data_IF_746463631036
#
_entry.id   IF_746463631036
#
_cell.length_a   1.000
_cell.length_b   1.000
_cell.length_c   1.000
_cell.angle_alpha   90.00
_cell.angle_beta   90.00
_cell.angle_gamma   90.00
#
_symmetry.space_group_name_H-M   'P 1'
#
loop_
_entity.id
_entity.type
_entity.pdbx_description
1 polymer ?
#
# COMPACT_ATOMS: atom_id res chain seq x y z
N UNK A 1 5.14 10.54 -13.25
CA UNK A 1 5.28 10.87 -11.53
C UNK A 1 4.66 10.97 -10.66
N UNK A 2 4.26 12.38 -10.88
CA UNK A 2 3.45 12.86 -9.98
C UNK A 2 1.98 12.68 -9.94
N UNK A 3 1.49 12.24 -10.77
CA UNK A 3 0.14 11.22 -10.47
C UNK A 3 0.50 10.13 -9.78
N UNK A 4 1.59 9.10 -9.76
CA UNK A 4 1.95 7.84 -8.92
C UNK A 4 2.16 8.52 -7.15
N UNK A 5 2.46 9.46 -6.99
CA UNK A 5 2.53 9.96 -5.51
C UNK A 5 1.07 10.10 -4.93
N UNK A 6 0.13 10.55 -5.81
CA UNK A 6 -1.09 10.40 -5.25
C UNK A 6 -1.41 9.12 -4.58
N UNK A 7 -1.73 7.69 -6.04
CA UNK A 7 -1.93 6.56 -6.36
C UNK A 7 -0.69 6.38 -4.67
N UNK A 8 0.06 6.47 -4.63
CA UNK A 8 1.01 5.67 -3.51
C UNK A 8 0.31 6.84 -1.87
N UNK A 9 -0.01 7.72 -2.19
CA UNK A 9 -0.46 8.53 -0.88
C UNK A 9 -1.96 8.08 -0.46
N UNK A 10 -2.77 7.48 -1.20
CA UNK A 10 -3.99 6.65 -1.43
C UNK A 10 -3.89 5.21 -0.78
N UNK A 11 -3.01 4.53 -1.18
CA UNK A 11 -2.69 3.50 -0.86
C UNK A 11 -1.94 3.41 0.34
N UNK A 12 -0.95 4.49 0.48
CA UNK A 12 -0.31 4.15 1.88
C UNK A 12 -1.40 4.86 3.50
N UNK A 13 -2.76 5.79 2.99
CA UNK A 13 -3.54 6.21 3.74
C UNK A 13 -4.89 5.54 4.08
N UNK A 14 -4.72 3.98 3.04
CA UNK A 14 -5.70 3.46 3.30
C UNK A 14 -7.18 3.88 2.43
N UNK A 15 -7.09 4.82 1.65
CA UNK A 15 -7.92 5.37 1.29
C UNK A 15 -8.93 4.85 -0.02
N UNK A 16 -8.82 3.69 -0.09
CA UNK A 16 -9.66 2.91 -0.88
C UNK A 16 -9.85 1.85 -0.22
N UNK A 17 -10.27 1.29 0.69
CA UNK A 17 -10.30 0.04 1.67
C UNK A 17 -11.61 -0.86 0.45
N UNK A 18 -12.09 -0.72 -0.05
CA UNK A 18 -13.24 -1.65 -1.57
C UNK A 18 -12.59 -1.66 -2.78
N UNK A 19 -11.25 -1.35 -2.79
CA UNK A 19 -10.81 -1.07 -4.54
C UNK A 19 -10.41 -3.02 -4.59
N UNK A 20 -11.08 -3.34 -5.68
CA UNK A 20 -10.47 -4.79 -6.48
C UNK A 20 -9.50 -4.97 -7.10
N UNK A 21 -9.99 -3.53 -8.34
CA UNK A 21 -9.08 -3.47 -9.16
C UNK A 21 -8.16 -2.49 -9.61
N UNK A 22 -7.19 -2.35 -9.82
CA UNK A 22 -6.24 -1.17 -9.89
C UNK A 22 -6.05 -1.06 -11.27
N UNK A 23 -5.55 -0.29 -12.27
CA UNK A 23 -5.28 -0.52 -13.74
C UNK A 23 -4.54 0.96 -14.02
N UNK A 24 -3.28 0.79 -13.81
CA UNK A 24 -2.29 2.07 -14.12
C UNK A 24 -1.63 1.76 -15.81
N UNK A 25 -2.29 0.30 -16.28
CA UNK A 25 -1.65 -0.16 -17.76
C UNK A 25 -1.88 1.26 -18.77
N UNK A 26 -0.44 1.14 -19.23
CA UNK A 26 -0.25 1.76 -20.53
C UNK A 26 -0.39 3.66 -20.22
N UNK A 27 0.43 3.43 -19.09
CA UNK A 27 1.03 4.96 -18.82
C UNK A 27 2.34 4.88 -18.65
N UNK A 28 2.88 6.57 -18.36
CA UNK A 28 4.23 7.31 -18.23
C UNK A 28 4.89 7.00 -16.75
N UNK A 29 4.44 5.68 -16.18
CA UNK A 29 5.13 5.42 -14.80
C UNK A 29 6.63 4.60 -14.88
N UNK A 30 7.35 5.68 -14.87
CA UNK A 30 9.01 5.38 -14.20
C UNK A 30 9.54 4.96 -12.53
N UNK A 31 10.31 4.47 -12.63
CA UNK A 31 10.75 3.52 -11.58
C UNK A 31 10.91 4.32 -10.32
N UNK A 32 10.46 5.86 -10.26
CA UNK A 32 10.29 6.58 -9.09
C UNK A 32 8.81 6.70 -9.10
N UNK A 33 7.66 6.76 -9.91
CA UNK A 33 6.36 6.14 -9.78
C UNK A 33 6.45 4.66 -9.25
N UNK A 34 6.86 3.93 -9.36
CA UNK A 34 6.65 2.63 -9.21
C UNK A 34 7.68 2.74 -7.65
N UNK A 35 8.66 3.12 -7.46
CA UNK A 35 9.37 3.13 -6.10
C UNK A 35 8.44 3.75 -5.33
N UNK A 36 7.67 5.20 -5.55
CA UNK A 36 6.57 5.60 -4.48
C UNK A 36 5.18 4.36 -4.10
N UNK A 37 5.26 3.87 -5.40
CA UNK A 37 3.67 2.71 -4.60
C UNK A 37 4.28 1.57 -3.83
N UNK A 38 5.56 0.97 -3.72
CA UNK A 38 6.44 0.26 -3.44
C UNK A 38 6.71 0.50 -1.72
N UNK A 39 6.98 1.85 -2.02
CA UNK A 39 7.18 2.77 -0.36
C UNK A 39 6.01 2.29 0.24
N UNK A 40 4.56 3.07 -0.29
CA UNK A 40 3.38 3.59 0.11
C UNK A 40 2.60 1.72 0.87
N UNK A 41 2.95 0.45 -0.55
CA UNK A 41 2.74 -0.59 0.00
C UNK A 41 3.33 -0.94 1.06
N UNK A 42 4.71 -1.00 1.59
CA UNK A 42 5.46 -1.21 2.53
C UNK A 42 5.14 -0.15 3.45
N UNK A 43 4.36 0.80 3.43
CA UNK A 43 4.03 1.65 4.85
C UNK A 43 2.85 1.58 5.68
N UNK A 44 2.24 0.54 4.68
CA UNK A 44 0.37 0.19 5.23
C UNK A 44 0.82 -0.89 6.05
N UNK A 45 0.14 -0.32 7.71
CA UNK A 45 0.36 -1.33 8.47
C UNK A 45 -0.42 -2.83 8.17
N UNK A 46 -0.34 -4.15 9.18
CA UNK A 46 -0.24 -5.15 8.57
C UNK A 46 -1.76 -5.19 8.92
N UNK A 47 -2.57 -6.32 8.42
CA UNK A 47 -3.84 -6.58 8.48
C UNK A 47 -4.17 -6.91 10.16
N UNK A 48 -5.12 -6.04 11.13
CA UNK A 48 -5.55 -6.17 12.00
C UNK A 48 -5.56 -7.84 12.79
N UNK A 49 -5.54 -8.65 11.58
CA UNK A 49 -6.01 -10.64 11.58
C UNK A 49 -4.28 -11.06 12.25
N UNK A 50 -3.32 -9.76 12.31
CA UNK A 50 -2.17 -10.81 12.74
C UNK A 50 -1.19 -9.58 13.34
N UNK A 51 -1.96 -8.78 14.82
CA UNK A 51 -1.06 -8.52 15.71
C UNK A 51 -1.98 -8.83 16.77
N UNK A 52 -2.04 -9.85 17.30
CA UNK A 52 -1.94 -10.56 18.27
C UNK A 52 -0.70 -10.68 18.92
N UNK A 53 0.10 -9.79 19.20
CA UNK A 53 1.73 -9.42 19.87
C UNK A 53 1.34 -8.02 20.66
N UNK A 54 1.00 -8.16 21.82
CA UNK A 54 1.62 -7.88 23.06
C UNK A 54 2.27 -6.57 22.73
N UNK A 55 1.17 -5.67 22.81
CA UNK A 55 1.48 -3.89 24.12
C UNK A 55 1.00 -3.94 24.89
N UNK A 56 1.12 -3.87 25.94
CA UNK A 56 0.31 -3.55 27.19
C UNK A 56 0.66 -2.12 26.82
N UNK A 57 -0.57 -1.28 26.99
CA UNK A 57 -0.69 0.26 27.44
C UNK A 57 -1.04 -0.07 28.64
N UNK A 58 0.13 0.60 29.33
CA UNK A 58 -0.16 0.89 30.80
C UNK A 58 -0.80 1.87 30.67
N UNK A 59 -1.61 1.93 31.86
CA UNK A 59 -2.44 2.88 32.07
C UNK A 59 -1.94 3.89 32.26
N UNK A 60 -2.13 5.41 31.56
CA UNK A 60 -1.53 6.30 32.02
C UNK A 60 -2.97 7.49 31.32
N UNK A 61 -3.85 8.02 32.47
CA UNK A 61 -4.71 8.83 32.39
C UNK A 61 -4.91 10.00 31.78
N UNK A 62 -6.04 10.32 31.22
CA UNK A 62 -6.11 11.89 31.26
C UNK A 62 -6.36 12.39 29.62
N UNK A 63 -7.06 12.96 29.42
CA UNK A 63 -6.86 14.06 27.54
C UNK A 63 -7.47 13.35 26.54
N UNK A 64 -8.65 13.37 26.27
CA UNK A 64 -9.44 13.44 25.14
C UNK A 64 -8.77 14.88 24.77
N UNK A 65 -8.20 13.72 23.46
CA UNK A 65 -7.61 14.69 22.31
C UNK A 65 -7.55 14.17 21.44
N UNK A 66 -8.23 14.26 20.33
CA UNK A 66 -8.97 14.02 18.80
C UNK A 66 -7.89 13.42 18.57
N UNK A 67 -7.46 12.24 18.25
CA UNK A 67 -6.62 11.48 17.63
C UNK A 67 -7.95 10.90 16.39
N UNK A 68 -8.36 11.69 15.77
CA UNK A 68 -8.02 11.55 13.80
C UNK A 68 -7.00 10.00 14.25
N UNK A 69 -7.18 8.45 14.51
CA UNK A 69 -6.46 7.74 14.50
C UNK A 69 -6.60 7.69 12.64
N UNK A 70 -6.44 7.70 11.53
CA UNK A 70 -5.48 7.79 10.60
C UNK A 70 -4.86 6.23 10.58
N UNK A 71 -5.85 5.23 11.37
CA UNK A 71 -5.64 4.00 11.20
C UNK A 71 -5.77 3.83 9.58
N UNK A 72 -4.25 4.17 8.99
CA UNK A 72 -3.84 3.17 7.98
C UNK A 72 -4.71 2.09 8.25
N UNK A 73 -5.61 1.42 6.83
CA UNK A 73 -6.20 0.10 6.96
C UNK A 73 -5.66 -0.44 6.04
N UNK A 74 -5.60 -1.83 6.06
CA UNK A 74 -4.43 -2.76 4.96
C UNK A 74 -5.70 -2.16 3.45
N UNK A 75 -5.60 -2.54 2.04
CA UNK A 75 -6.27 -2.69 1.19
C UNK A 75 -6.61 -4.06 1.22
N UNK A 76 -7.93 -4.85 1.70
CA UNK A 76 -7.81 -6.14 2.00
C UNK A 76 -8.90 -6.68 0.87
N UNK A 77 -9.21 -5.69 -0.24
CA UNK A 77 -10.24 -6.05 -1.13
C UNK A 77 -9.09 -6.05 -2.65
N UNK A 78 -7.97 -5.72 -2.49
CA UNK A 78 -7.04 -5.48 -4.27
C UNK A 78 -6.52 -7.12 -4.35
N UNK A 79 -7.31 -7.43 -5.42
CA UNK A 79 -6.97 -8.81 -6.32
C UNK A 79 -6.20 -8.36 -7.44
N UNK A 80 -6.42 -7.20 -8.12
CA UNK A 80 -6.06 -7.26 -9.36
C UNK A 80 -5.07 -5.99 -10.03
N UNK A 81 -4.01 -6.08 -9.98
CA UNK A 81 -2.71 -4.91 -10.29
C UNK A 81 -2.69 -4.85 -11.83
N UNK A 82 -2.86 -3.87 -12.47
CA UNK A 82 -2.23 -4.22 -13.66
C UNK A 82 -1.59 -2.51 -13.80
N UNK A 83 -0.23 -3.13 -14.52
CA UNK A 83 1.27 -2.08 -14.75
C UNK A 83 1.55 -2.07 -16.06
N UNK A 84 0.78 -2.76 -16.87
CA UNK A 84 0.99 -3.34 -17.75
C UNK A 84 1.33 -2.46 -19.19
N UNK A 85 2.46 -2.33 -20.13
CA UNK A 85 2.84 -1.44 -20.80
C UNK A 85 3.40 0.20 -20.44
N UNK A 86 3.64 0.01 -19.05
CA UNK A 86 4.32 1.47 -18.57
C UNK A 86 5.78 1.26 -19.04
N UNK A 87 6.86 2.42 -17.99
CA UNK A 87 8.20 2.44 -18.73
C UNK A 87 9.04 2.52 -17.46
N UNK A 88 8.66 1.62 -16.56
CA UNK A 88 10.10 1.39 -15.16
C UNK A 88 10.79 -0.18 -15.89
N UNK A 89 11.99 -0.02 -15.49
CA UNK A 89 13.41 -0.98 -15.79
C UNK A 89 12.87 -2.07 -14.76
N UNK A 90 13.90 -2.74 -14.52
CA UNK A 90 14.23 -3.76 -13.28
C UNK A 90 14.19 -3.04 -12.30
N UNK A 91 15.07 -2.26 -11.74
CA UNK A 91 14.82 -1.55 -10.11
C UNK A 91 14.15 -1.09 -9.72
N UNK A 92 13.06 -0.73 -10.79
CA UNK A 92 11.89 -0.40 -10.44
C UNK A 92 10.81 -1.35 -9.89
N UNK A 93 10.89 -2.60 -10.69
CA UNK A 93 10.67 -4.16 -10.37
C UNK A 93 10.98 -4.26 -9.30
N UNK A 94 12.03 -4.43 -8.87
CA UNK A 94 12.68 -5.06 -7.84
C UNK A 94 12.08 -4.77 -6.38
N UNK A 95 11.75 -3.07 -6.34
CA UNK A 95 11.62 -2.15 -5.56
C UNK A 95 9.95 -2.88 -5.11
N UNK A 96 9.21 -2.91 -5.88
CA UNK A 96 7.86 -3.32 -6.10
C UNK A 96 7.56 -4.72 -5.70
N UNK A 97 8.54 -5.89 -5.99
CA UNK A 97 8.42 -7.19 -5.71
C UNK A 97 8.95 -7.26 -4.33
N UNK A 98 10.02 -6.50 -3.96
CA UNK A 98 9.88 -6.21 -2.40
C UNK A 98 9.12 -5.93 -1.56
N UNK A 99 8.00 -4.73 -1.56
CA UNK A 99 6.90 -4.30 -1.21
C UNK A 99 5.77 -5.19 -0.96
N UNK A 100 5.45 -5.74 -2.12
CA UNK A 100 4.62 -7.38 -2.12
C UNK A 100 5.46 -8.19 -1.56
N UNK A 101 6.50 -8.78 -1.21
CA UNK A 101 6.38 -9.94 -0.20
C UNK A 101 6.62 -9.64 0.93
N UNK A 102 6.29 -8.25 1.67
CA UNK A 102 6.31 -8.17 2.99
C UNK A 102 4.55 -8.27 3.03
N UNK A 103 3.55 -8.62 1.90
CA UNK A 103 2.47 -9.20 2.20
C UNK A 103 1.39 -8.19 2.68
N UNK A 104 1.75 -6.96 3.25
CA UNK A 104 1.17 -6.23 4.23
C UNK A 104 -0.13 -5.52 3.54
N UNK A 105 0.66 -4.43 2.83
CA UNK A 105 -0.68 -4.22 2.18
C UNK A 105 -1.90 -4.65 1.68
N UNK A 106 -1.54 -5.53 0.56
CA UNK A 106 -2.55 -6.38 -0.34
C UNK A 106 -2.34 -7.58 -0.48
N UNK A 107 -3.20 -8.02 0.85
CA UNK A 107 -3.02 -9.59 0.98
C UNK A 107 -3.91 -10.51 0.27
N UNK A 108 -4.57 -10.03 -0.38
CA UNK A 108 -5.29 -10.67 -1.54
C UNK A 108 -5.12 -10.52 -2.54
N UNK A 109 -4.12 -9.92 -2.86
CA UNK A 109 -3.54 -9.94 -4.52
C UNK A 109 -3.52 -11.17 -5.40
N UNK A 110 -4.01 -11.88 -5.61
CA UNK A 110 -4.31 -12.81 -7.18
C UNK A 110 -3.89 -12.21 -8.17
N UNK A 111 -3.66 -11.23 -8.92
CA UNK A 111 -3.49 -11.15 -9.83
C UNK A 111 -2.50 -9.93 -10.28
N UNK A 112 -0.96 -9.49 -10.83
CA UNK A 112 0.07 -8.72 -11.06
C UNK A 112 -0.17 -9.24 -12.42
N UNK A 113 -0.13 -7.91 -13.18
CA UNK A 113 0.02 -7.52 -14.79
C UNK A 113 1.54 -6.77 -14.54
N UNK A 114 2.14 -6.89 -15.06
CA UNK A 114 3.32 -5.95 -15.85
C UNK A 114 3.90 -5.53 -16.87
#
# INVERSE_FOLDING_TARGET
DAGMRWVAHAVAAAALPRLEYLNLSSNHIADDGIGALATALAAAPASPRYQQTSQTVSHTSDRASNKLTSQSRPMPSLRTLNLAANRFEDAGLTSLVEALSTGRAVPNLEELSI
#
